data_IF_916642045585
#
_entry.id   IF_916642045585
#
_cell.length_a   1.000
_cell.length_b   1.000
_cell.length_c   1.000
_cell.angle_alpha   90.00
_cell.angle_beta   90.00
_cell.angle_gamma   90.00
#
_symmetry.space_group_name_H-M   'P 1'
#
loop_
_entity.id
_entity.type
_entity.pdbx_description
1 polymer ?
#
# COMPACT_ATOMS: atom_id res chain seq x y z
N UNK A 1 -13.36 5.69 23.15
CA UNK A 1 -12.38 5.15 23.47
C UNK A 1 -11.47 6.01 23.12
N UNK A 2 -10.37 5.78 23.79
CA UNK A 2 -8.93 6.93 23.61
C UNK A 2 -8.39 5.92 22.54
N UNK A 3 -7.89 6.40 21.70
CA UNK A 3 -7.19 5.87 20.48
C UNK A 3 -5.29 5.79 20.76
N UNK A 4 -4.76 4.94 21.85
CA UNK A 4 -3.73 4.82 22.47
C UNK A 4 -2.80 5.16 20.80
N UNK A 5 -2.23 6.00 21.10
CA UNK A 5 -1.24 6.58 19.53
C UNK A 5 -0.75 5.30 19.29
N UNK A 6 -0.48 4.28 18.44
CA UNK A 6 0.21 2.87 18.17
C UNK A 6 1.17 3.46 17.62
N UNK A 7 2.44 3.31 18.53
CA UNK A 7 4.03 3.75 18.26
C UNK A 7 4.61 3.07 17.37
N UNK A 8 4.52 3.79 15.79
CA UNK A 8 4.94 2.79 14.83
C UNK A 8 6.48 2.89 14.60
N UNK A 9 7.34 3.47 15.47
CA UNK A 9 8.82 3.73 15.41
C UNK A 9 9.47 2.32 15.53
N UNK A 10 9.23 1.05 16.62
CA UNK A 10 9.50 0.00 15.72
C UNK A 10 9.60 -0.71 14.76
N UNK A 11 8.65 -0.93 14.48
CA UNK A 11 7.86 -0.87 13.04
C UNK A 11 8.51 -0.06 11.65
N UNK A 12 8.74 1.05 11.78
CA UNK A 12 9.91 2.12 10.98
C UNK A 12 10.95 1.19 10.96
N UNK A 13 11.43 1.34 12.03
CA UNK A 13 12.82 0.38 12.51
C UNK A 13 13.36 -0.98 12.09
N UNK A 14 12.54 -1.68 12.17
CA UNK A 14 12.42 -2.94 11.56
C UNK A 14 12.37 -3.29 9.75
N UNK A 15 11.51 -2.16 9.37
CA UNK A 15 11.58 -1.60 8.04
C UNK A 15 12.68 -1.51 6.93
N UNK A 16 13.14 0.00 7.87
CA UNK A 16 14.99 0.34 7.26
C UNK A 16 15.71 -0.63 7.66
N UNK A 17 15.89 -1.81 8.66
CA UNK A 17 16.53 -2.96 8.65
C UNK A 17 16.84 -3.71 8.00
N UNK A 18 15.50 -3.81 7.30
CA UNK A 18 15.44 -5.30 5.99
C UNK A 18 15.65 -4.63 4.80
N UNK A 19 14.93 -3.35 4.45
CA UNK A 19 15.57 -2.76 3.52
C UNK A 19 17.50 -2.79 3.24
N UNK A 20 17.62 -2.28 4.54
CA UNK A 20 19.58 -1.93 4.62
C UNK A 20 19.89 -3.38 4.20
N UNK A 21 19.78 -4.17 5.45
CA UNK A 21 20.35 -5.87 5.20
C UNK A 21 20.03 -6.46 3.60
N UNK A 22 19.25 -6.00 3.10
CA UNK A 22 18.88 -7.01 1.97
C UNK A 22 19.80 -5.70 0.72
N UNK A 23 20.07 -4.53 0.42
CA UNK A 23 21.13 -3.82 -0.21
C UNK A 23 22.39 -4.32 0.06
N UNK A 24 23.12 -3.85 1.52
CA UNK A 24 24.24 -4.37 1.79
C UNK A 24 24.77 -5.65 1.67
N UNK A 25 23.81 -6.88 1.36
CA UNK A 25 24.09 -8.04 0.70
C UNK A 25 24.71 -7.94 -0.24
N UNK A 26 23.64 -7.09 -1.25
CA UNK A 26 24.04 -6.96 -2.73
C UNK A 26 25.41 -6.57 -3.09
N UNK A 27 24.92 -5.04 -2.06
CA UNK A 27 26.49 -4.61 -2.66
C UNK A 27 27.95 -4.76 -2.26
N UNK A 28 27.72 -5.59 -1.31
CA UNK A 28 29.04 -6.27 -0.10
C UNK A 28 29.32 -7.83 -1.63
N UNK A 29 28.43 -7.96 -2.00
CA UNK A 29 28.50 -9.60 -3.33
C UNK A 29 29.13 -8.18 -4.89
N UNK A 30 29.21 -7.24 -4.99
CA UNK A 30 29.40 -6.89 -6.30
C UNK A 30 30.23 -5.80 -6.06
N UNK A 31 30.65 -4.95 -5.40
CA UNK A 31 31.03 -3.83 -4.73
C UNK A 31 31.87 -4.09 -3.14
N UNK A 32 32.34 -4.40 -2.77
CA UNK A 32 32.66 -4.32 -1.48
C UNK A 32 33.17 -3.21 -0.71
N UNK A 33 34.30 -2.62 -1.61
CA UNK A 33 35.29 -1.32 -1.03
C UNK A 33 34.54 -0.55 -1.23
N UNK A 34 32.92 -0.23 -1.90
CA UNK A 34 32.47 0.95 -1.93
C UNK A 34 31.49 1.04 -0.63
N UNK A 35 31.35 0.42 0.31
CA UNK A 35 30.21 0.11 1.13
C UNK A 35 30.56 0.72 2.97
N UNK A 36 30.03 1.64 3.39
CA UNK A 36 30.24 2.62 4.37
C UNK A 36 28.68 2.08 5.04
N UNK A 37 28.55 1.72 6.42
CA UNK A 37 27.99 1.06 7.02
C UNK A 37 26.96 2.15 7.67
N UNK A 38 25.63 2.64 7.56
CA UNK A 38 24.53 3.08 7.94
C UNK A 38 24.40 3.39 9.45
N UNK A 39 24.07 4.14 10.17
CA UNK A 39 23.52 4.14 11.65
C UNK A 39 22.24 3.93 10.93
N UNK A 40 20.79 3.43 12.23
CA UNK A 40 19.55 3.74 12.11
C UNK A 40 19.22 4.95 12.28
N UNK A 41 19.96 6.00 12.83
CA UNK A 41 19.23 7.44 13.06
C UNK A 41 20.03 7.77 11.47
N UNK A 42 21.00 7.65 10.71
CA UNK A 42 20.74 8.09 9.28
C UNK A 42 20.21 7.24 8.41
N UNK A 43 19.36 6.13 8.79
CA UNK A 43 18.59 5.41 7.63
C UNK A 43 16.91 6.30 7.95
N UNK A 44 17.10 7.02 9.34
CA UNK A 44 15.87 7.38 9.80
C UNK A 44 15.75 8.36 9.15
N UNK A 45 16.65 9.28 9.19
CA UNK A 45 16.72 10.87 8.59
C UNK A 45 16.97 10.40 6.77
N UNK A 46 17.12 9.30 5.98
CA UNK A 46 17.04 9.11 4.78
C UNK A 46 15.55 9.46 4.24
N UNK A 47 15.51 9.40 3.00
CA UNK A 47 14.24 9.31 2.40
C UNK A 47 13.22 8.13 2.99
N UNK A 48 14.09 7.01 2.70
CA UNK A 48 12.83 5.97 3.35
C UNK A 48 12.45 5.91 4.86
N UNK A 49 12.98 6.89 5.83
CA UNK A 49 12.62 7.04 7.32
C UNK A 49 11.98 7.71 7.14
N UNK A 50 11.86 9.12 6.52
CA UNK A 50 10.78 10.15 6.30
C UNK A 50 9.68 9.78 5.42
N UNK A 51 9.43 8.95 4.34
CA UNK A 51 8.22 8.61 3.89
C UNK A 51 7.75 7.78 4.99
N UNK A 52 8.25 6.64 5.61
CA UNK A 52 8.13 5.74 6.32
C UNK A 52 7.60 6.44 7.83
N UNK A 53 7.73 7.31 8.43
CA UNK A 53 7.54 8.90 9.38
C UNK A 53 6.39 8.95 9.17
N UNK A 54 6.35 9.67 7.96
CA UNK A 54 5.36 10.47 7.43
C UNK A 54 3.64 9.59 7.23
N UNK A 55 3.93 8.20 6.77
CA UNK A 55 3.10 7.49 6.51
C UNK A 55 1.99 7.19 7.86
N UNK A 56 3.08 6.53 8.48
CA UNK A 56 2.71 6.84 10.14
C UNK A 56 2.33 7.66 10.80
N UNK A 57 2.15 9.11 10.90
CA UNK A 57 1.77 9.99 11.15
C UNK A 57 0.16 10.20 10.48
N UNK A 58 0.12 9.81 9.08
CA UNK A 58 -0.90 9.66 8.46
C UNK A 58 -1.88 8.75 9.03
N UNK A 59 -1.32 7.60 8.90
CA UNK A 59 -2.11 6.02 9.45
C UNK A 59 -2.21 6.13 11.23
N UNK A 60 -2.01 7.22 12.19
CA UNK A 60 -2.35 7.72 13.19
C UNK A 60 -3.66 8.93 13.39
N UNK A 61 -3.58 9.70 11.90
CA UNK A 61 -4.58 10.77 11.97
C UNK A 61 -3.67 11.95 12.15
N UNK A 62 -2.37 12.34 12.24
CA UNK A 62 -2.14 13.43 12.85
C UNK A 62 -1.74 14.38 12.01
N UNK A 63 -1.78 13.91 10.34
CA UNK A 63 -1.68 15.05 8.93
C UNK A 63 -2.25 14.55 8.33
N UNK A 64 -2.61 15.21 7.00
CA UNK A 64 -2.95 14.99 5.88
C UNK A 64 -2.38 15.20 4.94
N UNK A 65 -2.26 14.47 4.10
CA UNK A 65 -1.48 14.38 2.72
C UNK A 65 -2.54 14.32 1.49
N UNK A 66 -1.78 14.30 -0.07
CA UNK A 66 -2.67 13.96 -0.73
C UNK A 66 -2.51 12.69 -1.33
N UNK A 67 -3.66 11.98 -1.79
CA UNK A 67 -4.00 11.02 -2.19
C UNK A 67 -2.68 10.10 -2.70
N UNK A 68 -2.58 10.83 -4.13
CA UNK A 68 -1.57 10.25 -4.83
C UNK A 68 0.19 10.25 -4.57
N UNK A 69 0.37 11.31 -3.71
CA UNK A 69 1.41 11.21 -2.80
C UNK A 69 1.58 10.11 -1.83
N UNK A 70 0.55 9.62 -1.25
CA UNK A 70 0.63 8.66 -0.63
C UNK A 70 0.39 7.33 -1.22
N UNK A 71 -0.47 6.79 -2.75
CA UNK A 71 0.10 5.86 -3.26
C UNK A 71 1.09 5.94 -3.68
N UNK A 72 1.96 7.15 -4.36
CA UNK A 72 3.17 6.77 -4.42
C UNK A 72 4.45 6.19 -3.68
N UNK A 73 4.03 6.84 -2.66
CA UNK A 73 5.37 6.34 -1.46
C UNK A 73 4.94 4.67 -0.68
N UNK A 74 3.75 4.57 -1.06
CA UNK A 74 3.60 3.05 -0.37
C UNK A 74 3.91 2.58 -1.84
N UNK A 75 4.10 2.48 -2.69
CA UNK A 75 4.12 1.72 -3.71
C UNK A 75 5.96 1.67 -4.08
N UNK A 76 6.40 2.77 -3.83
CA UNK A 76 7.74 2.83 -3.78
C UNK A 76 8.68 1.73 -2.37
N UNK A 77 7.84 1.66 -1.22
CA UNK A 77 8.27 0.96 -0.04
C UNK A 77 8.10 -0.22 -0.32
N UNK A 78 7.10 -0.86 -1.11
CA UNK A 78 6.71 -2.02 -1.25
C UNK A 78 7.70 -2.67 -2.69
N UNK A 79 7.95 -1.93 -3.30
CA UNK A 79 8.98 -2.37 -4.53
C UNK A 79 10.13 -2.43 -4.28
N UNK A 80 10.74 -1.36 -3.03
CA UNK A 80 12.47 -1.94 -1.78
C UNK A 80 11.83 -2.79 -1.09
N UNK A 81 10.92 -3.57 -0.95
CA UNK A 81 10.94 -4.79 0.23
C UNK A 81 10.48 -6.00 -1.12
N UNK A 82 10.35 -5.74 -1.68
CA UNK A 82 9.51 -6.83 -2.42
C UNK A 82 9.73 -7.12 -3.96
N UNK A 83 10.46 -6.34 -4.71
CA UNK A 83 11.29 -6.05 -6.17
C UNK A 83 12.77 -6.72 -6.22
N UNK A 84 12.57 -8.16 -6.35
CA UNK A 84 13.92 -8.53 -6.65
C UNK A 84 15.09 -7.50 -7.79
N UNK A 85 16.45 -7.80 -7.37
CA UNK A 85 17.57 -7.60 -8.68
C UNK A 85 17.41 -7.89 -10.15
N UNK A 86 16.82 -7.47 -10.96
CA UNK A 86 16.69 -8.14 -12.20
C UNK A 86 15.52 -8.72 -12.37
N UNK A 87 14.60 -8.33 -11.78
CA UNK A 87 13.21 -8.90 -11.98
C UNK A 87 12.25 -8.38 -13.18
N UNK A 88 11.60 -8.54 -13.91
CA UNK A 88 10.14 -7.19 -14.58
C UNK A 88 9.44 -6.71 -14.06
N UNK A 89 9.04 -8.00 -12.77
CA UNK A 89 7.82 -7.76 -12.09
C UNK A 89 8.06 -8.21 -10.66
N UNK A 90 7.30 -7.77 -9.61
CA UNK A 90 7.26 -8.49 -8.44
C UNK A 90 5.43 -8.59 -7.62
N UNK A 91 5.59 -9.27 -6.87
CA UNK A 91 4.19 -9.93 -6.09
C UNK A 91 4.13 -9.63 -4.60
N UNK A 92 3.62 -8.85 -4.19
CA UNK A 92 3.36 -8.48 -2.52
C UNK A 92 2.39 -9.79 -2.00
N UNK A 93 3.32 -10.48 -1.16
CA UNK A 93 2.40 -11.87 -0.49
C UNK A 93 1.17 -11.12 0.38
N UNK A 94 0.26 -12.27 0.20
CA UNK A 94 -1.03 -11.29 1.12
C UNK A 94 -0.27 -11.10 2.54
N UNK A 95 0.37 -12.30 3.41
CA UNK A 95 0.22 -12.46 3.98
C UNK A 95 1.20 -10.62 4.94
N UNK A 96 2.15 -10.06 4.08
CA UNK A 96 2.29 -9.03 4.28
C UNK A 96 1.49 -7.83 4.54
N UNK A 97 -0.40 -7.84 4.38
CA UNK A 97 -0.93 -6.78 4.49
C UNK A 97 -1.17 -6.91 6.18
N UNK A 98 -1.10 -8.57 6.69
CA UNK A 98 -1.45 -8.92 8.10
C UNK A 98 0.00 -8.36 9.07
N UNK A 99 1.16 -8.12 8.48
CA UNK A 99 2.06 -7.49 9.07
C UNK A 99 1.96 -6.27 10.14
N UNK A 100 2.10 -5.73 10.88
CA UNK A 100 2.46 -4.25 11.21
C UNK A 100 3.08 -3.48 10.76
N UNK A 101 3.82 -3.20 9.57
CA UNK A 101 4.29 -2.41 8.52
C UNK A 101 2.92 -2.79 7.71
N UNK A 102 2.72 -3.61 6.89
CA UNK A 102 1.56 -3.74 6.27
C UNK A 102 0.10 -2.90 6.75
N UNK A 103 -0.18 -3.10 8.01
CA UNK A 103 -1.25 -2.36 8.72
C UNK A 103 -1.19 -0.94 8.56
N UNK A 104 0.12 -0.71 9.01
CA UNK A 104 0.50 1.12 8.97
C UNK A 104 -0.14 1.07 7.74
N UNK A 105 0.44 0.69 6.52
CA UNK A 105 0.59 1.11 5.32
C UNK A 105 -1.11 1.28 4.64
N UNK A 106 -1.49 0.27 5.15
CA UNK A 106 -3.52 -0.22 4.50
C UNK A 106 -4.10 1.30 5.70
N UNK A 107 -3.59 1.44 6.40
CA UNK A 107 -4.67 2.37 7.40
C UNK A 107 -4.06 3.75 6.54
N UNK A 108 -2.84 4.21 6.61
CA UNK A 108 -2.28 5.31 5.77
C UNK A 108 -3.11 5.53 4.26
N UNK A 109 -3.44 4.43 3.85
CA UNK A 109 -3.57 4.06 2.64
C UNK A 109 -5.56 4.80 2.43
N UNK A 110 -5.94 4.15 3.62
CA UNK A 110 -7.48 3.78 3.90
C UNK A 110 -7.69 5.73 4.39
N UNK A 111 -6.64 6.14 5.40
CA UNK A 111 -6.82 7.66 5.51
C UNK A 111 -6.51 8.77 4.55
N UNK A 112 -5.92 8.46 3.50
CA UNK A 112 -5.71 9.25 2.38
C UNK A 112 -6.86 9.29 1.28
N UNK A 113 -7.86 8.33 1.39
CA UNK A 113 -8.84 8.15 0.40
C UNK A 113 -10.28 8.92 0.99
N UNK A 114 -11.22 10.00 0.34
CA UNK A 114 -12.22 10.47 0.95
C UNK A 114 -13.43 9.12 0.65
N UNK A 115 -14.53 9.76 1.51
CA UNK A 115 -15.28 8.58 2.00
C UNK A 115 -16.16 8.37 0.65
N UNK A 116 -16.58 9.49 -0.41
CA UNK A 116 -17.07 9.46 -1.62
C UNK A 116 -16.24 8.68 -2.79
N UNK A 117 -15.01 8.54 -2.35
CA UNK A 117 -14.02 7.46 -3.72
C UNK A 117 -14.09 6.23 -3.10
N UNK A 118 -14.65 5.47 -2.36
CA UNK A 118 -14.74 4.53 -1.45
C UNK A 118 -16.09 3.63 -1.53
N UNK A 119 -16.20 2.58 -1.94
CA UNK A 119 -17.69 1.62 -2.30
C UNK A 119 -17.84 0.57 -1.89
N UNK A 120 -18.65 -0.04 -0.96
CA UNK A 120 -18.94 -1.40 -0.16
C UNK A 120 -18.84 -2.13 -1.05
N UNK A 121 -18.34 -3.65 -0.87
CA UNK A 121 -18.27 -4.75 -2.22
C UNK A 121 -19.71 -5.08 -2.07
N UNK A 122 -20.83 -5.14 -1.13
CA UNK A 122 -21.98 -5.18 -1.62
C UNK A 122 -22.94 -4.29 -2.75
N UNK A 123 -22.35 -3.07 -2.44
CA UNK A 123 -22.62 -1.53 -2.81
C UNK A 123 -21.87 -2.10 -5.21
N UNK A 124 -20.62 -2.39 -4.82
CA UNK A 124 -20.07 -2.56 -5.89
C UNK A 124 -20.44 -3.90 -7.40
N UNK A 125 -20.97 -4.88 -5.89
CA UNK A 125 -21.33 -5.88 -6.57
C UNK A 125 -23.14 -5.26 -7.58
N UNK A 126 -23.79 -4.78 -6.46
CA UNK A 126 -24.98 -4.10 -7.48
C UNK A 126 -24.90 -3.03 -8.82
N UNK A 127 -23.89 -2.24 -8.64
CA UNK A 127 -23.53 -0.84 -9.37
C UNK A 127 -23.05 -1.71 -10.24
N UNK A 128 -22.26 -3.32 -10.56
CA UNK A 128 -21.70 -3.45 -11.91
C UNK A 128 -22.59 -4.93 -11.95
N UNK A 129 -23.94 -4.92 -11.46
CA UNK A 129 -24.39 -6.24 -11.73
C UNK A 129 -24.04 -7.73 -11.50
N UNK A 130 -23.12 -7.79 -10.80
CA UNK A 130 -22.53 -9.20 -10.56
C UNK A 130 -22.37 -9.36 -8.94
N UNK A 131 -22.52 -10.90 -8.30
CA UNK A 131 -22.02 -10.92 -7.24
C UNK A 131 -21.20 -10.89 -6.88
N UNK A 132 -21.07 -10.97 -5.03
CA UNK A 132 -20.07 -10.66 -4.53
C UNK A 132 -18.88 -11.49 -4.22
N UNK A 133 -18.39 -12.93 -4.56
CA UNK A 133 -17.48 -13.80 -5.36
C UNK A 133 -17.06 -13.10 -6.73
N UNK A 134 -17.76 -12.50 -7.62
CA UNK A 134 -17.12 -11.68 -8.44
C UNK A 134 -16.08 -10.45 -8.46
N UNK A 135 -16.78 -9.74 -7.37
CA UNK A 135 -16.04 -8.57 -6.92
C UNK A 135 -14.85 -8.88 -6.02
N UNK A 136 -14.88 -10.42 -5.13
CA UNK A 136 -13.51 -10.65 -4.75
C UNK A 136 -12.21 -11.09 -5.92
N UNK A 137 -13.25 -11.93 -6.67
CA UNK A 137 -12.12 -12.58 -7.53
C UNK A 137 -11.18 -10.94 -8.60
N UNK A 138 -12.18 -10.21 -9.16
CA UNK A 138 -11.93 -8.99 -9.70
C UNK A 138 -10.59 -7.93 -8.33
N UNK A 139 -10.61 -7.94 -6.97
CA UNK A 139 -9.52 -7.76 -6.08
C UNK A 139 -8.61 -8.22 -6.51
N UNK A 140 -8.65 -9.89 -6.48
CA UNK A 140 -7.52 -10.70 -6.31
C UNK A 140 -6.76 -10.74 -7.63
N UNK A 141 -6.87 -10.65 -8.85
CA UNK A 141 -6.83 -10.73 -10.09
C UNK A 141 -6.37 -9.13 -10.37
N UNK A 142 -6.28 -8.23 -9.16
CA UNK A 142 -6.06 -6.77 -9.42
C UNK A 142 -6.83 -6.11 -10.52
N UNK A 143 -7.95 -6.45 -11.21
CA UNK A 143 -9.02 -5.78 -11.75
C UNK A 143 -9.39 -4.22 -11.27
N UNK A 144 -9.97 -4.52 -9.81
CA UNK A 144 -10.36 -3.69 -8.79
C UNK A 144 -9.24 -3.65 -7.79
N UNK A 145 -9.30 -2.25 -7.41
CA UNK A 145 -7.93 -1.83 -6.83
C UNK A 145 -9.41 -1.87 -5.19
N UNK A 146 -8.91 -2.35 -3.87
CA UNK A 146 -9.41 -2.20 -2.58
C UNK A 146 -8.43 -1.25 -1.61
N UNK A 147 -9.22 -1.36 -0.56
CA UNK A 147 -8.37 -0.83 0.91
C UNK A 147 -9.22 -1.11 1.72
N UNK A 148 -8.53 -1.55 2.63
CA UNK A 148 -8.92 -2.16 3.93
C UNK A 148 -8.98 -1.46 5.21
N UNK A 149 -10.12 -1.24 5.62
CA UNK A 149 -10.47 -0.18 7.10
C UNK A 149 -9.96 -1.24 8.19
N UNK A 150 -8.67 -1.52 9.19
CA UNK A 150 -7.97 -2.21 9.26
C UNK A 150 -8.58 -1.78 11.07
N UNK A 151 -9.60 -0.87 11.26
CA UNK A 151 -10.09 -0.71 12.51
C UNK A 151 -11.74 -1.06 12.83
N UNK A 152 -12.83 -1.42 11.26
CA UNK A 152 -13.74 -2.03 11.07
C UNK A 152 -13.39 -3.23 10.52
N UNK A 153 -12.43 -3.83 10.06
CA UNK A 153 -12.13 -5.17 9.37
C UNK A 153 -12.80 -4.74 7.89
N UNK A 154 -13.81 -3.77 7.57
CA UNK A 154 -14.22 -3.80 6.26
C UNK A 154 -13.15 -3.61 5.44
N UNK A 155 -13.60 -3.92 3.93
CA UNK A 155 -12.92 -3.58 2.89
C UNK A 155 -13.84 -3.05 1.69
N UNK A 156 -13.12 -1.88 1.39
CA UNK A 156 -13.83 -1.33 0.16
C UNK A 156 -13.45 -1.37 -1.30
N UNK A 157 -13.82 -1.01 -2.56
CA UNK A 157 -13.42 -0.73 -3.67
C UNK A 157 -13.39 0.21 -4.04
N UNK A 158 -12.44 1.06 -4.81
CA UNK A 158 -12.28 2.34 -5.08
C UNK A 158 -13.20 2.26 -6.43
N UNK A 159 -13.94 3.76 -6.17
CA UNK A 159 -14.95 3.91 -6.87
C UNK A 159 -14.33 4.50 -8.77
N UNK A 160 -13.30 4.74 -8.82
CA UNK A 160 -12.86 4.88 -9.75
C UNK A 160 -12.57 3.89 -10.93
N UNK A 161 -12.31 2.56 -10.51
CA UNK A 161 -12.24 1.33 -11.18
C UNK A 161 -13.92 0.89 -11.28
N UNK A 162 -14.58 0.87 -10.45
CA UNK A 162 -16.30 0.57 -10.73
C UNK A 162 -16.61 1.70 -12.00
N UNK A 163 -16.14 2.95 -12.12
CA UNK A 163 -16.57 3.60 -13.08
C UNK A 163 -15.87 3.55 -14.65
N UNK A 164 -14.66 3.03 -14.28
CA UNK A 164 -13.65 2.40 -15.69
C UNK A 164 -14.56 1.28 -16.11
N UNK A 165 -15.32 0.00 -15.14
CA UNK A 165 -15.93 -1.05 -16.05
C UNK A 165 -16.61 -0.70 -16.40
N UNK A 166 -17.63 -0.15 -15.64
CA UNK A 166 -18.91 0.70 -16.49
C UNK A 166 -18.55 1.38 -17.69
N UNK A 167 -18.23 2.40 -17.87
CA UNK A 167 -17.47 2.64 -19.37
C UNK A 167 -17.33 1.57 -20.46
N UNK A 168 -16.23 0.87 -19.90
CA UNK A 168 -15.65 0.03 -20.55
C UNK A 168 -16.80 -1.05 -21.34
N UNK A 169 -17.61 -1.34 -20.29
CA UNK A 169 -19.08 -2.23 -20.68
C UNK A 169 -19.21 -1.46 -21.71
N UNK A 170 -20.27 -0.20 -21.47
CA UNK A 170 -20.85 0.46 -22.40
C UNK A 170 -20.01 0.79 -23.98
N UNK A 171 -18.79 1.17 -23.80
CA UNK A 171 -18.35 1.15 -24.55
C UNK A 171 -18.54 -0.52 -26.15
N UNK A 172 -18.17 -1.39 -25.07
CA UNK A 172 -18.75 -3.08 -26.04
C UNK A 172 -20.08 -3.20 -26.39
N UNK A 173 -20.53 -2.66 -25.34
CA UNK A 173 -22.28 -2.82 -25.17
C UNK A 173 -22.82 -1.62 -26.62
N UNK A 174 -22.27 -0.56 -27.49
CA UNK A 174 -22.51 0.35 -28.27
C UNK A 174 -22.90 -0.19 -29.86
N UNK A 175 -23.97 -0.19 -30.32
CA UNK A 175 -24.00 -0.69 -31.52
C UNK A 175 -22.87 0.53 -32.46
N UNK A 176 -22.04 -0.34 -33.45
CA UNK A 176 -22.05 0.57 -34.46
C UNK A 176 -22.45 1.43 -35.40
#
# INVERSE_FOLDING_TARGET
MEGSSRDYQPVIDQALQVVYSHHHRLISQLYPSAFEPLSLDALRDGPLGRDLSKLARLARGEVREQKDHVLTAIDSIVQLLFWPAAADDYTVPRSFWDSELGRMLALAKFRAFEPNELVSIGNAAQQLNVTRPTIYRWMDDRTLSYVKDDMSGRTFVVRKDIENLKRVAAELGAPE
#
